data_IF_770080490739
#
_entry.id   IF_770080490739
#
_cell.length_a   1.000
_cell.length_b   1.000
_cell.length_c   1.000
_cell.angle_alpha   90.00
_cell.angle_beta   90.00
_cell.angle_gamma   90.00
#
_symmetry.space_group_name_H-M   'P 1'
#
loop_
_entity.id
_entity.type
_entity.pdbx_description
1 polymer ?
#
# COMPACT_ATOMS: atom_id res chain seq x y z
N UNK A 1 -19.00 10.97 -6.30
CA UNK A 1 -19.13 11.60 -5.23
C UNK A 1 -19.85 11.16 -3.79
N UNK A 2 -21.49 11.62 -3.76
CA UNK A 2 -22.01 10.74 -2.49
C UNK A 2 -21.88 9.36 -2.00
N UNK A 3 -21.99 8.61 -3.01
CA UNK A 3 -22.10 7.61 -2.16
C UNK A 3 -20.46 7.13 -1.85
N UNK A 4 -19.35 7.52 -2.07
CA UNK A 4 -17.85 7.12 -1.12
C UNK A 4 -18.51 7.83 0.33
N UNK A 5 -19.02 9.11 0.16
CA UNK A 5 -19.25 10.46 1.16
C UNK A 5 -19.73 9.27 2.46
N UNK A 6 -21.06 8.76 2.29
CA UNK A 6 -21.85 8.29 2.60
C UNK A 6 -21.27 6.94 3.20
N UNK A 7 -20.65 6.37 2.32
CA UNK A 7 -19.54 4.91 3.19
C UNK A 7 -18.80 5.55 4.25
N UNK A 8 -17.87 6.66 3.56
CA UNK A 8 -17.11 6.73 3.92
C UNK A 8 -17.77 7.17 6.01
N UNK A 9 -18.71 7.94 5.95
CA UNK A 9 -19.63 8.04 7.17
C UNK A 9 -19.49 7.11 7.79
N UNK A 10 -20.57 6.01 7.19
CA UNK A 10 -20.36 4.78 7.65
C UNK A 10 -19.33 3.64 8.38
N UNK A 11 -17.82 4.47 8.19
CA UNK A 11 -16.56 3.65 8.33
C UNK A 11 -16.86 2.18 7.00
N UNK A 12 -17.08 2.44 6.32
CA UNK A 12 -17.31 1.13 4.98
C UNK A 12 -16.28 1.59 4.14
N UNK A 13 -15.08 1.92 4.28
CA UNK A 13 -14.43 2.58 3.69
C UNK A 13 -12.90 1.69 3.68
N UNK A 14 -12.33 1.00 3.10
CA UNK A 14 -10.56 0.98 3.11
C UNK A 14 -10.21 1.68 2.49
N UNK A 15 -9.09 2.52 3.20
CA UNK A 15 -7.84 3.15 2.51
C UNK A 15 -7.07 2.52 2.39
N UNK A 16 -6.36 2.22 1.03
CA UNK A 16 -5.33 1.76 -0.04
C UNK A 16 -3.81 2.75 -0.08
N UNK A 17 -2.95 2.37 0.87
CA UNK A 17 -2.08 3.84 0.87
C UNK A 17 -0.34 3.31 0.18
N UNK A 18 0.20 3.90 -0.43
CA UNK A 18 1.30 3.72 -1.55
C UNK A 18 2.42 4.38 -1.76
N UNK A 19 2.95 3.88 -2.29
CA UNK A 19 4.75 4.64 -2.17
C UNK A 19 4.27 6.32 -2.94
N UNK A 20 3.72 6.44 -3.33
CA UNK A 20 3.51 8.14 -3.82
C UNK A 20 2.87 9.00 -2.41
N UNK A 21 2.49 8.75 -1.43
CA UNK A 21 2.12 9.05 -0.21
C UNK A 21 3.40 9.67 0.24
N UNK A 22 4.51 9.01 0.38
CA UNK A 22 5.91 9.14 0.95
C UNK A 22 7.22 9.65 0.46
N UNK A 23 6.47 9.50 -0.92
CA UNK A 23 7.23 10.39 -1.68
C UNK A 23 7.76 12.15 -1.60
N UNK A 24 6.54 12.40 -0.86
CA UNK A 24 5.96 13.90 -0.73
C UNK A 24 7.29 13.91 0.74
N UNK A 25 7.92 12.79 1.47
CA UNK A 25 8.97 13.41 2.76
C UNK A 25 10.11 13.25 1.88
N UNK A 26 10.42 13.46 1.01
CA UNK A 26 12.03 13.15 0.10
C UNK A 26 12.45 12.34 0.45
N UNK A 27 11.87 10.75 1.14
CA UNK A 27 12.59 9.74 0.86
C UNK A 27 13.06 9.29 -0.10
N UNK A 28 13.97 8.09 -0.25
CA UNK A 28 14.50 7.47 -1.39
C UNK A 28 13.34 6.68 -1.93
N UNK A 29 13.09 6.71 -3.09
CA UNK A 29 12.78 5.95 -4.68
C UNK A 29 12.72 4.62 -4.57
N UNK A 30 11.35 3.63 -5.38
CA UNK A 30 12.21 1.88 -5.80
C UNK A 30 13.38 2.13 -6.48
N UNK A 31 13.25 3.09 -7.28
CA UNK A 31 14.24 3.46 -8.01
C UNK A 31 15.73 3.14 -7.89
N UNK A 32 16.04 4.24 -6.65
CA UNK A 32 17.27 4.48 -5.82
C UNK A 32 17.38 3.21 -4.98
N UNK A 33 16.54 2.11 -4.71
CA UNK A 33 16.61 1.11 -4.23
C UNK A 33 17.37 0.05 -5.11
N UNK A 34 16.82 0.41 -6.39
CA UNK A 34 17.59 -0.60 -7.58
C UNK A 34 19.00 -0.29 -7.61
N UNK A 35 19.00 1.01 -8.16
CA UNK A 35 20.39 1.81 -7.86
C UNK A 35 21.82 1.13 -7.15
N UNK A 36 21.30 0.96 -5.98
CA UNK A 36 21.81 0.92 -4.70
C UNK A 36 21.91 -0.97 -4.85
N UNK A 37 20.82 -1.72 -4.83
CA UNK A 37 21.51 -3.05 -5.59
C UNK A 37 22.27 -3.14 -6.61
N UNK A 38 22.45 -3.20 -7.33
CA UNK A 38 23.12 -2.58 -8.78
C UNK A 38 24.40 -2.12 -8.84
N UNK A 39 24.54 -1.33 -7.39
CA UNK A 39 26.25 -0.93 -7.07
C UNK A 39 26.59 -1.92 -6.08
N UNK A 40 26.24 -3.01 -4.89
CA UNK A 40 26.41 -3.75 -4.04
C UNK A 40 27.02 -4.69 -4.77
N UNK A 41 26.32 -5.55 -6.54
CA UNK A 41 26.25 -6.02 -7.17
C UNK A 41 27.74 -5.74 -8.34
N UNK A 42 28.43 -4.76 -8.12
CA UNK A 42 29.13 -4.38 -9.43
C UNK A 42 28.42 -3.84 -10.21
N UNK A 43 27.26 -3.85 -10.36
CA UNK A 43 26.42 -3.46 -12.18
C UNK A 43 26.50 -1.74 -12.11
N UNK A 44 26.29 -1.33 -13.21
CA UNK A 44 26.63 -0.18 -13.41
C UNK A 44 24.69 -0.21 -13.46
N UNK A 45 23.67 0.79 -12.89
CA UNK A 45 22.83 1.38 -12.59
C UNK A 45 22.11 1.64 -13.85
N UNK A 46 22.65 2.40 -14.62
CA UNK A 46 21.59 3.23 -15.76
C UNK A 46 22.16 1.80 -16.65
N UNK A 47 22.91 1.31 -16.99
CA UNK A 47 23.18 -0.03 -17.54
C UNK A 47 21.98 -0.91 -17.10
N UNK A 48 21.48 -1.17 -15.89
CA UNK A 48 20.78 -2.49 -15.50
C UNK A 48 19.33 -2.04 -16.34
N UNK A 49 18.92 -0.59 -15.67
CA UNK A 49 17.98 0.10 -15.31
C UNK A 49 17.55 -0.01 -16.95
N UNK A 50 18.12 -0.41 -17.54
CA UNK A 50 17.77 -0.19 -19.31
C UNK A 50 17.28 -2.04 -19.93
N UNK A 51 17.90 -2.80 -19.31
CA UNK A 51 17.80 -3.90 -19.82
C UNK A 51 17.46 -5.15 -18.77
N UNK A 52 17.37 -4.95 -17.33
CA UNK A 52 17.42 -5.72 -16.30
C UNK A 52 16.12 -5.28 -15.74
N UNK A 53 15.39 -6.89 -15.46
CA UNK A 53 14.21 -6.63 -14.06
C UNK A 53 14.73 -6.48 -13.09
N UNK A 54 14.12 -5.40 -11.98
CA UNK A 54 14.18 -4.88 -10.77
C UNK A 54 13.98 -5.89 -9.84
N UNK A 55 13.61 -6.78 -9.65
CA UNK A 55 12.78 -8.27 -8.98
C UNK A 55 13.80 -8.87 -8.97
N UNK A 56 14.40 -9.86 -10.15
CA UNK A 56 15.60 -10.38 -10.39
C UNK A 56 16.57 -9.79 -9.88
N UNK A 57 17.31 -8.75 -10.15
CA UNK A 57 18.22 -7.53 -9.82
C UNK A 57 18.06 -8.50 -7.51
N UNK A 58 17.15 -8.04 -6.97
CA UNK A 58 16.95 -7.98 -5.53
C UNK A 58 17.13 -9.56 -5.15
N UNK A 59 16.61 -10.71 -6.33
CA UNK A 59 16.52 -12.19 -6.03
C UNK A 59 17.82 -12.44 -6.26
N UNK A 60 19.29 -12.02 -6.80
CA UNK A 60 20.49 -12.43 -7.30
C UNK A 60 21.18 -11.85 -5.81
N UNK A 61 20.86 -10.89 -5.45
CA UNK A 61 21.17 -9.61 -4.37
C UNK A 61 21.14 -10.65 -2.97
N UNK A 62 19.98 -11.24 -2.91
CA UNK A 62 19.47 -12.36 -1.92
C UNK A 62 20.23 -13.86 -1.86
N UNK A 63 20.49 -14.37 -2.99
CA UNK A 63 21.30 -15.68 -3.31
C UNK A 63 22.75 -15.28 -3.31
N UNK A 64 23.79 -14.02 -3.68
CA UNK A 64 24.73 -13.98 -3.02
C UNK A 64 25.00 -13.50 -1.84
N UNK A 65 24.52 -12.76 -1.20
CA UNK A 65 24.50 -12.22 0.61
C UNK A 65 24.21 -13.33 1.02
N UNK A 66 23.31 -14.01 0.93
CA UNK A 66 22.95 -15.06 1.84
C UNK A 66 21.59 -14.56 2.30
N UNK A 67 21.16 -13.36 2.22
CA UNK A 67 19.86 -12.90 3.16
C UNK A 67 19.86 -11.65 2.71
N UNK A 68 18.68 -10.93 2.62
CA UNK A 68 18.19 -9.24 2.58
C UNK A 68 18.63 -8.69 3.49
N UNK A 69 18.84 -9.10 4.73
CA UNK A 69 19.32 -8.25 6.07
C UNK A 69 20.00 -7.13 6.15
N UNK A 70 21.70 -6.68 5.23
CA UNK A 70 21.73 -5.91 4.75
C UNK A 70 21.22 -4.88 4.40
N UNK A 71 20.18 -4.98 3.05
CA UNK A 71 19.52 -4.43 2.62
C UNK A 71 18.35 -3.61 2.88
N UNK A 72 18.35 -4.27 3.45
CA UNK A 72 16.80 -4.01 5.06
C UNK A 72 17.53 -3.06 5.96
N UNK A 73 18.52 -3.17 6.57
CA UNK A 73 19.32 -2.02 7.18
C UNK A 73 19.61 -0.54 6.79
N UNK A 74 20.45 -1.03 5.18
CA UNK A 74 20.61 0.22 4.48
C UNK A 74 18.97 0.88 4.08
N UNK A 75 17.91 0.49 4.22
CA UNK A 75 16.57 0.61 3.64
C UNK A 75 15.82 1.65 5.00
N UNK A 76 16.19 0.84 6.25
CA UNK A 76 15.07 1.33 7.14
C UNK A 76 16.06 2.60 7.84
N UNK A 77 17.81 2.65 7.55
CA UNK A 77 18.69 3.87 7.89
C UNK A 77 17.95 4.70 6.66
N UNK A 78 17.67 4.76 5.39
CA UNK A 78 17.74 5.55 4.48
C UNK A 78 16.05 6.24 3.97
N UNK A 79 15.63 5.57 4.69
CA UNK A 79 13.65 5.73 4.94
C UNK A 79 13.14 6.07 6.02
N UNK A 80 14.22 6.19 6.94
CA UNK A 80 13.63 6.95 8.32
C UNK A 80 14.67 8.13 8.86
N UNK A 81 14.72 9.40 7.79
CA UNK A 81 15.33 10.56 8.61
C UNK A 81 14.84 11.36 9.54
N UNK A 82 15.50 11.57 10.48
CA UNK A 82 15.01 12.49 11.42
C UNK A 82 14.50 13.85 10.88
N UNK A 83 14.62 14.24 10.09
CA UNK A 83 14.36 16.00 9.89
C UNK A 83 13.28 15.85 8.60
N UNK A 84 12.14 14.89 8.77
CA UNK A 84 10.90 15.06 8.12
C UNK A 84 9.94 15.57 8.76
N UNK A 85 9.74 16.55 8.06
CA UNK A 85 8.50 17.54 8.87
C UNK A 85 7.01 16.52 8.30
N UNK A 86 6.67 15.85 9.71
CA UNK A 86 5.13 15.53 9.65
C UNK A 86 4.34 16.92 9.65
N UNK A 87 4.57 17.84 10.46
CA UNK A 87 3.30 18.99 10.49
C UNK A 87 3.37 19.51 9.18
N UNK A 88 4.18 19.49 8.35
CA UNK A 88 3.98 20.24 6.93
C UNK A 88 3.34 19.50 6.11
N UNK A 89 3.49 18.10 6.43
CA UNK A 89 2.18 16.71 5.34
C UNK A 89 1.40 17.02 5.31
N UNK A 90 0.33 17.92 4.59
CA UNK A 90 -1.51 18.06 4.79
C UNK A 90 -1.76 16.03 4.30
N UNK A 91 -0.98 15.33 3.69
CA UNK A 91 -1.55 14.25 3.11
C UNK A 91 -1.83 13.24 4.24
N UNK A 92 -0.42 13.01 5.00
CA UNK A 92 -0.48 12.74 6.55
C UNK A 92 -1.34 12.72 7.82
N UNK A 93 -1.12 14.57 7.70
CA UNK A 93 -2.24 14.65 8.47
C UNK A 93 -3.97 14.73 8.10
N UNK A 94 -4.19 14.65 6.82
CA UNK A 94 -5.62 14.38 6.45
C UNK A 94 -5.67 12.70 6.90
N UNK A 95 -4.84 11.34 6.45
CA UNK A 95 -4.91 10.23 6.74
C UNK A 95 -4.86 10.03 8.37
N UNK A 96 -4.10 10.56 9.38
CA UNK A 96 -4.41 10.36 10.56
C UNK A 96 -5.59 10.69 11.62
N UNK A 97 -5.93 11.69 10.93
CA UNK A 97 -7.20 12.18 11.43
C UNK A 97 -8.53 12.18 10.33
N UNK A 98 -8.54 10.63 9.47
CA UNK A 98 -8.99 10.19 9.13
C UNK A 98 -10.02 9.50 9.92
N UNK A 99 -11.66 9.02 9.39
CA UNK A 99 -12.26 7.80 10.56
C UNK A 99 -12.51 6.42 9.62
N UNK A 100 -10.98 6.49 8.91
CA UNK A 100 -11.20 4.88 8.13
C UNK A 100 -10.46 3.93 9.20
N UNK A 101 -10.97 2.71 9.62
CA UNK A 101 -11.71 1.44 10.18
C UNK A 101 -9.85 0.56 9.44
N UNK A 102 -9.69 0.79 8.62
CA UNK A 102 -8.41 -0.11 8.30
C UNK A 102 -7.65 0.70 7.12
N UNK A 103 -6.51 1.05 7.07
CA UNK A 103 -5.54 1.39 6.13
C UNK A 103 -5.23 -0.05 5.53
N UNK A 104 -4.73 -0.27 4.39
CA UNK A 104 -3.19 -1.12 4.18
C UNK A 104 -2.66 -0.02 3.28
N UNK A 105 -1.22 -0.73 3.50
CA UNK A 105 0.05 0.30 2.70
C UNK A 105 0.55 -1.17 2.45
N UNK A 106 1.49 -0.51 0.86
CA UNK A 106 2.64 -1.79 0.31
C UNK A 106 3.93 -0.96 0.62
N UNK A 107 3.72 -0.06 1.51
CA UNK A 107 4.90 0.54 1.80
C UNK A 107 5.95 -0.17 3.43
N UNK A 108 6.98 -0.17 3.33
CA UNK A 108 8.02 -0.78 4.07
C UNK A 108 7.80 0.72 5.51
N UNK A 109 7.99 1.81 4.94
CA UNK A 109 8.70 3.11 5.97
C UNK A 109 7.41 2.98 6.95
N UNK A 110 7.29 3.52 8.11
CA UNK A 110 6.94 3.71 9.09
C UNK A 110 5.71 4.94 9.45
N UNK A 111 6.02 5.88 8.17
CA UNK A 111 5.72 7.26 8.12
C UNK A 111 3.39 7.17 8.51
N UNK A 112 3.08 6.51 8.19
CA UNK A 112 1.52 5.89 8.43
C UNK A 112 1.64 6.34 10.04
N UNK A 113 1.93 5.27 10.46
CA UNK A 113 2.29 5.02 12.15
C UNK A 113 2.59 6.07 12.74
N UNK A 114 3.96 7.06 12.30
CA UNK A 114 4.50 7.75 12.90
C UNK A 114 3.44 9.39 12.38
N UNK A 115 2.75 8.79 11.73
CA UNK A 115 1.74 10.23 11.64
C UNK A 115 0.76 10.20 12.74
N UNK A 116 0.15 8.41 13.15
CA UNK A 116 -0.69 8.76 14.20
C UNK A 116 -0.48 8.90 15.67
N UNK A 117 1.02 8.74 15.85
CA UNK A 117 1.61 9.03 16.91
C UNK A 117 1.65 10.22 17.25
N UNK A 118 2.50 11.17 16.31
CA UNK A 118 2.16 12.64 16.12
C UNK A 118 0.95 12.83 16.18
N UNK A 119 -0.16 12.62 15.89
CA UNK A 119 -1.79 13.25 16.13
C UNK A 119 -2.08 12.56 16.80
N UNK A 120 -1.54 12.08 18.17
CA UNK A 120 -2.15 11.16 19.07
C UNK A 120 -3.21 10.35 18.59
N UNK A 121 -3.58 9.45 17.73
CA UNK A 121 -4.39 8.69 17.05
C UNK A 121 -3.92 7.36 17.93
N UNK A 122 -5.03 6.57 18.35
CA UNK A 122 -4.95 5.08 18.38
C UNK A 122 -4.60 4.05 17.29
N UNK A 123 -4.37 3.35 17.01
CA UNK A 123 -3.88 2.14 15.81
C UNK A 123 -3.30 1.10 16.47
N UNK A 124 -3.67 0.00 15.43
CA UNK A 124 -3.17 -1.37 15.90
C UNK A 124 -2.29 -1.68 14.49
N UNK A 125 -1.01 -1.66 14.65
CA UNK A 125 -0.04 -2.25 13.40
C UNK A 125 -0.40 -3.61 13.57
N UNK A 126 -0.59 -3.97 11.98
CA UNK A 126 -1.09 -5.66 11.57
C UNK A 126 0.52 -5.51 10.26
N UNK A 127 2.30 -6.46 10.69
CA UNK A 127 3.09 -6.78 9.87
C UNK A 127 2.42 -7.99 9.12
N UNK A 128 2.24 -9.37 10.74
CA UNK A 128 1.46 -10.38 10.26
C UNK A 128 0.63 -11.15 11.39
N UNK A 129 0.49 -12.91 10.86
CA UNK A 129 -0.27 -13.21 11.60
C UNK A 129 -0.62 -13.03 13.16
N UNK A 130 0.72 -12.65 13.97
CA UNK A 130 0.80 -12.94 15.32
C UNK A 130 0.25 -11.65 15.74
N UNK A 131 -0.29 -10.56 14.97
CA UNK A 131 -0.52 -9.01 15.57
C UNK A 131 -1.99 -9.17 15.23
N UNK A 132 -2.54 -10.36 14.40
CA UNK A 132 -4.19 -10.57 14.31
C UNK A 132 -5.11 -10.38 15.38
N UNK A 133 -4.46 -11.05 16.80
CA UNK A 133 -5.21 -10.96 17.86
C UNK A 133 -5.12 -9.83 18.82
N UNK A 134 -4.32 -8.84 18.38
CA UNK A 134 -3.76 -8.04 18.92
C UNK A 134 -5.09 -6.23 18.41
N UNK A 135 -6.05 -7.22 17.64
CA UNK A 135 -6.94 -5.68 16.52
C UNK A 135 -7.86 -5.75 18.18
N UNK A 136 -8.01 -4.08 18.19
CA UNK A 136 -9.06 -3.79 18.95
C UNK A 136 -10.39 -3.11 18.46
N UNK A 137 -11.20 -3.24 19.25
CA UNK A 137 -13.02 -2.84 18.56
C UNK A 137 -12.36 -1.03 18.54
N UNK A 138 -13.08 -0.55 18.12
CA UNK A 138 -13.02 0.67 17.68
C UNK A 138 -11.49 1.42 17.40
N UNK A 139 -10.49 0.64 17.29
CA UNK A 139 -9.44 1.25 16.83
C UNK A 139 -8.93 1.19 15.50
N UNK A 140 -8.28 1.93 14.14
CA UNK A 140 -8.06 1.73 13.26
C UNK A 140 -6.79 1.31 13.19
N UNK A 141 -7.07 0.04 12.34
CA UNK A 141 -6.04 -1.50 11.91
C UNK A 141 -5.29 -0.27 10.54
N UNK A 142 -3.78 -0.68 10.93
CA UNK A 142 -2.72 -0.49 9.75
C UNK A 142 -1.87 -1.67 9.32
N UNK A 143 -2.28 -2.21 8.35
CA UNK A 143 -1.74 -3.24 7.85
C UNK A 143 -0.69 -2.90 6.51
N UNK A 144 0.49 -3.45 6.95
CA UNK A 144 1.63 -3.46 6.03
C UNK A 144 2.01 -4.71 5.47
N UNK A 145 1.18 -4.53 3.86
CA UNK A 145 0.39 -5.91 3.39
C UNK A 145 2.27 -6.34 2.36
N UNK A 146 2.75 -5.40 2.01
CA UNK A 146 4.13 -5.33 2.00
C UNK A 146 5.30 -6.40 2.64
N UNK A 147 4.80 -5.99 4.01
CA UNK A 147 5.71 -6.78 4.92
C UNK A 147 6.23 -4.65 5.77
N UNK A 148 6.88 -5.10 6.78
CA UNK A 148 7.26 -4.07 7.97
C UNK A 148 8.98 -4.60 7.84
N UNK A 149 9.91 -3.70 7.58
CA UNK A 149 11.17 -3.26 8.21
C UNK A 149 11.74 -4.33 9.53
N UNK A 150 10.78 -3.55 10.62
CA UNK A 150 10.50 -4.67 12.09
C UNK A 150 10.78 -6.08 11.51
N UNK A 151 10.43 -6.79 10.35
CA UNK A 151 10.19 -8.65 10.35
C UNK A 151 11.13 -8.66 9.33
N UNK A 152 12.00 -8.76 8.62
CA UNK A 152 12.42 -9.22 7.66
C UNK A 152 11.93 -10.63 6.90
N UNK A 153 11.52 -11.04 7.53
CA UNK A 153 10.62 -12.44 6.95
C UNK A 153 9.16 -12.15 6.41
N UNK A 154 8.62 -11.07 6.43
CA UNK A 154 7.11 -10.69 5.95
C UNK A 154 7.69 -9.21 4.24
N UNK A 155 8.89 -9.38 4.54
CA UNK A 155 9.06 -8.14 3.41
C UNK A 155 9.43 -9.14 1.89
N UNK A 156 8.20 -8.48 1.06
CA UNK A 156 8.07 -8.76 -0.21
C UNK A 156 8.73 -7.67 -1.32
N UNK A 157 10.43 -8.60 -1.76
CA UNK A 157 11.37 -7.35 -2.12
C UNK A 157 11.64 -8.00 -3.64
N UNK A 158 11.92 -9.51 -3.31
CA UNK A 158 12.24 -10.24 -4.40
C UNK A 158 11.81 -10.26 -5.46
N UNK A 159 11.45 -11.23 -6.61
CA UNK A 159 11.34 -11.97 -7.12
C UNK A 159 10.47 -13.44 -6.56
N UNK A 160 11.11 -14.28 -5.70
CA UNK A 160 10.35 -15.38 -5.15
C UNK A 160 9.63 -14.91 -4.46
N UNK A 161 9.52 -14.20 -3.67
CA UNK A 161 8.31 -13.26 -2.41
C UNK A 161 7.27 -12.64 -3.27
N UNK A 162 7.63 -12.02 -4.82
CA UNK A 162 6.68 -11.94 -5.48
C UNK A 162 6.04 -12.89 -5.79
N UNK A 163 6.43 -14.09 -6.41
CA UNK A 163 5.31 -14.88 -6.72
C UNK A 163 4.41 -15.80 -5.98
N UNK A 164 5.52 -15.86 -4.81
CA UNK A 164 4.58 -16.75 -3.86
C UNK A 164 3.39 -15.78 -3.04
N UNK A 165 3.42 -14.40 -3.39
CA UNK A 165 2.11 -13.60 -3.23
C UNK A 165 1.07 -14.22 -4.07
N UNK A 166 1.33 -14.38 -5.83
CA UNK A 166 0.26 -14.46 -6.17
C UNK A 166 -0.46 -15.55 -5.64
N UNK A 167 -0.13 -16.72 -5.20
CA UNK A 167 -0.89 -17.64 -4.94
C UNK A 167 -2.21 -16.92 -4.13
N UNK A 168 -1.99 -15.99 -3.27
CA UNK A 168 -2.81 -15.42 -2.73
C UNK A 168 -3.29 -15.99 -0.95
N UNK A 169 -2.62 -17.14 -0.53
CA UNK A 169 -2.64 -17.89 0.40
C UNK A 169 -2.37 -17.13 1.51
N UNK A 170 -1.07 -16.42 2.07
CA UNK A 170 -0.86 -15.81 3.17
C UNK A 170 -1.63 -15.61 3.93
N UNK A 171 -1.75 -15.19 5.27
CA UNK A 171 -2.92 -14.61 5.81
C UNK A 171 -3.16 -13.63 5.64
N UNK A 172 -2.39 -12.22 5.82
CA UNK A 172 -2.88 -10.92 4.69
C UNK A 172 -3.79 -10.88 3.61
N UNK A 173 -3.35 -11.84 2.78
CA UNK A 173 -4.43 -12.19 1.73
C UNK A 173 -5.61 -12.43 1.73
N UNK A 174 -5.39 -13.65 2.82
CA UNK A 174 -7.20 -14.04 3.35
C UNK A 174 -8.04 -12.81 3.84
N UNK A 175 -6.88 -12.51 4.70
CA UNK A 175 -7.76 -10.98 5.84
C UNK A 175 -7.39 -9.56 4.35
N UNK A 176 -7.11 -9.68 3.73
CA UNK A 176 -7.76 -8.77 2.43
C UNK A 176 -8.48 -9.38 1.80
N UNK A 177 -8.67 -10.23 1.36
CA UNK A 177 -10.07 -10.95 0.45
C UNK A 177 -11.31 -10.76 1.71
N UNK A 178 -10.98 -11.04 2.37
CA UNK A 178 -12.26 -10.86 3.56
C UNK A 178 -12.93 -9.57 4.24
N UNK A 179 -11.99 -8.64 4.48
CA UNK A 179 -12.35 -7.10 4.15
C UNK A 179 -12.54 -6.28 2.87
N UNK A 180 -12.29 -6.66 2.11
CA UNK A 180 -13.12 -6.32 0.49
C UNK A 180 -14.57 -6.49 0.70
N UNK A 181 -14.58 -7.69 1.21
CA UNK A 181 -15.28 -8.27 0.01
C UNK A 181 -17.36 -7.26 0.38
N UNK A 182 -17.13 -6.57 1.87
CA UNK A 182 -18.19 -6.04 1.83
C UNK A 182 -17.75 -4.17 2.06
N UNK A 183 -16.93 -4.02 1.90
CA UNK A 183 -16.35 -2.43 1.72
C UNK A 183 -15.90 -2.27 0.57
N UNK A 184 -15.96 -0.38 0.23
CA UNK A 184 -15.58 0.16 -0.41
C UNK A 184 -13.79 0.29 -0.30
N UNK A 185 -13.46 0.59 -1.65
CA UNK A 185 -11.96 0.82 -1.36
C UNK A 185 -11.11 2.04 -2.27
N UNK A 186 -10.53 2.89 -1.61
CA UNK A 186 -10.22 4.17 -1.96
C UNK A 186 -8.32 3.89 -1.94
N UNK A 187 -7.87 4.23 -3.51
CA UNK A 187 -6.78 4.25 -3.02
C UNK A 187 -6.19 5.64 -3.61
N UNK A 188 -4.62 6.19 -2.54
CA UNK A 188 -3.89 7.38 -2.64
C UNK A 188 -2.63 6.94 -2.95
N UNK A 189 -1.82 7.75 -3.76
CA UNK A 189 -0.39 7.86 -3.92
C UNK A 189 0.10 6.32 -4.52
N UNK A 190 -0.99 5.18 -4.92
CA UNK A 190 -0.77 3.98 -5.25
C UNK A 190 -0.02 4.11 -6.65
N UNK A 191 0.66 3.06 -6.99
CA UNK A 191 1.33 2.80 -8.76
C UNK A 191 0.51 1.68 -8.66
N UNK A 192 -0.29 1.75 -10.28
CA UNK A 192 -0.61 0.11 -10.72
C UNK A 192 0.42 -0.75 -11.31
N UNK A 193 1.78 0.00 -11.21
CA UNK A 193 3.17 -1.22 -11.30
C UNK A 193 3.07 -2.21 -10.59
N UNK A 194 2.27 -2.49 -9.23
CA UNK A 194 2.38 -3.51 -8.42
C UNK A 194 1.36 -4.40 -8.89
N UNK A 195 1.59 -5.82 -9.64
CA UNK A 195 0.97 -6.50 -10.29
C UNK A 195 -0.06 -7.40 -9.07
N UNK A 196 0.55 -8.15 -7.98
CA UNK A 196 0.20 -8.58 -6.95
C UNK A 196 -1.15 -8.41 -6.76
N UNK A 197 -1.23 -6.83 -6.02
CA UNK A 197 -2.64 -6.93 -5.83
C UNK A 197 -3.60 -5.86 -6.87
N UNK A 198 -3.10 -6.20 -8.03
CA UNK A 198 -3.83 -5.57 -9.50
C UNK A 198 -4.46 -6.89 -9.80
N UNK A 199 -3.83 -8.05 -9.82
CA UNK A 199 -3.88 -9.86 -10.04
C UNK A 199 -5.59 -9.91 -9.00
N UNK A 200 -5.01 -9.05 -7.59
CA UNK A 200 -6.22 -9.58 -6.75
C UNK A 200 -7.02 -9.36 -7.12
N UNK A 201 -7.40 -7.86 -7.03
CA UNK A 201 -8.22 -6.87 -7.44
C UNK A 201 -9.33 -7.76 -8.67
N UNK A 202 -8.52 -7.83 -9.62
CA UNK A 202 -9.29 -8.65 -10.82
C UNK A 202 -9.14 -9.93 -10.54
N UNK A 203 -8.86 -11.06 -9.75
CA UNK A 203 -9.59 -12.41 -9.11
C UNK A 203 -11.31 -11.72 -8.19
N UNK A 204 -10.96 -10.89 -7.91
CA UNK A 204 -12.10 -10.51 -6.98
C UNK A 204 -13.16 -9.71 -7.83
N UNK A 205 -12.68 -9.27 -9.03
CA UNK A 205 -13.45 -8.55 -9.75
C UNK A 205 -14.54 -9.50 -10.54
N UNK A 206 -13.75 -10.51 -10.95
CA UNK A 206 -13.96 -11.83 -11.84
C UNK A 206 -15.06 -12.55 -10.82
N UNK A 207 -14.81 -13.02 -9.49
CA UNK A 207 -16.04 -13.90 -8.80
C UNK A 207 -17.38 -13.05 -8.81
N UNK A 208 -17.25 -11.62 -8.21
CA UNK A 208 -18.56 -10.57 -8.80
C UNK A 208 -19.57 -11.01 -9.74
N UNK A 209 -18.79 -11.10 -10.71
CA UNK A 209 -19.23 -10.94 -12.01
C UNK A 209 -19.73 -12.43 -12.29
N UNK A 210 -19.27 -13.45 -11.62
CA UNK A 210 -19.94 -15.24 -12.07
C UNK A 210 -20.97 -15.13 -10.63
N UNK A 211 -20.98 -14.27 -9.58
CA UNK A 211 -22.45 -14.46 -9.01
C UNK A 211 -23.91 -13.90 -9.33
N UNK A 212 -23.86 -13.50 -10.36
CA UNK A 212 -24.93 -12.27 -10.94
C UNK A 212 -26.15 -13.96 -11.20
N UNK A 213 -26.55 -14.49 -10.40
CA UNK A 213 -28.21 -13.89 -10.31
C UNK A 213 -28.60 -12.88 -9.17
N UNK A 214 -28.96 -11.88 -9.51
CA UNK A 214 -29.16 -10.92 -8.93
C UNK A 214 -30.12 -11.08 -8.08
N UNK A 215 -30.43 -10.90 -6.58
CA UNK A 215 -31.05 -9.29 -5.99
C UNK A 215 -31.33 -8.19 -6.23
N UNK A 216 -31.93 -7.00 -6.75
CA UNK A 216 -31.63 -5.64 -8.06
C UNK A 216 -30.85 -5.23 -7.03
N UNK A 217 -30.16 -3.96 -7.68
CA UNK A 217 -28.72 -3.47 -7.16
C UNK A 217 -27.44 -3.67 -6.91
N UNK A 218 -27.05 -4.51 -8.11
CA UNK A 218 -24.97 -4.40 -7.89
C UNK A 218 -24.59 -3.75 -8.50
N UNK A 219 -23.88 -2.55 -7.54
CA UNK A 219 -23.21 -1.56 -7.99
C UNK A 219 -21.31 -2.69 -8.85
N UNK A 220 -21.28 -1.63 -10.52
CA UNK A 220 -20.39 -1.95 -10.75
C UNK A 220 -18.96 -1.74 -10.31
N UNK A 221 -17.61 -2.20 -11.00
CA UNK A 221 -16.44 -2.27 -11.16
C UNK A 221 -16.46 -1.00 -11.70
N UNK A 222 -16.62 0.51 -10.98
CA UNK A 222 -15.72 1.55 -11.79
C UNK A 222 -14.32 2.39 -11.93
N UNK A 223 -13.59 1.98 -12.60
CA UNK A 223 -11.61 2.24 -12.64
C UNK A 223 -12.27 3.76 -12.86
N UNK A 224 -12.46 4.84 -11.55
CA UNK A 224 -12.37 5.93 -12.36
C UNK A 224 -10.94 6.80 -11.81
N UNK A 225 -10.07 7.16 -12.63
CA UNK A 225 -8.97 8.05 -12.44
C UNK A 225 -9.12 9.92 -12.42
N UNK A 226 -9.29 9.79 -11.10
CA UNK A 226 -9.35 11.20 -10.90
C UNK A 226 -8.09 11.92 -10.79
N UNK A 227 -8.46 12.80 -12.42
CA UNK A 227 -7.07 13.82 -11.76
C UNK A 227 -7.30 15.08 -11.08
N UNK A 228 -6.70 15.34 -10.16
CA UNK A 228 -7.24 16.67 -9.31
C UNK A 228 -7.82 18.05 -9.81
N UNK A 229 -8.67 18.62 -9.89
CA UNK A 229 -9.66 19.85 -10.66
C UNK A 229 -8.32 20.99 -10.12
N UNK A 230 -7.82 21.65 -11.57
CA UNK A 230 -6.65 22.10 -11.24
C UNK A 230 -6.37 23.25 -11.12
N UNK A 231 -8.26 23.60 -10.63
CA UNK A 231 -8.56 25.26 -9.91
C UNK A 231 -8.04 25.86 -8.85
N UNK A 232 -8.10 24.76 -7.94
CA UNK A 232 -7.58 25.23 -6.05
C UNK A 232 -6.69 23.72 -5.22
N UNK A 233 -5.50 24.09 -6.47
CA UNK A 233 -4.19 23.32 -6.03
C UNK A 233 -3.34 24.06 -6.70
N UNK A 234 -3.14 25.46 -6.79
CA UNK A 234 -1.96 25.86 -7.37
C UNK A 234 -0.60 26.11 -6.53
N UNK A 235 -0.90 25.32 -5.35
CA UNK A 235 0.52 25.11 -4.17
C UNK A 235 1.03 23.72 -4.46
N UNK A 236 1.84 23.27 -4.75
CA UNK A 236 2.54 21.47 -4.92
C UNK A 236 1.97 20.74 -5.23
N UNK A 237 2.75 20.60 -6.38
CA UNK A 237 2.77 19.49 -7.75
C UNK A 237 2.36 18.13 -6.95
N UNK A 238 0.97 17.64 -7.46
CA UNK A 238 0.97 16.46 -7.08
C UNK A 238 0.21 15.69 -8.27
N UNK A 239 0.95 14.82 -8.46
CA UNK A 239 0.73 13.86 -9.86
C UNK A 239 0.46 12.71 -9.02
N UNK A 240 -0.50 12.12 -8.37
CA UNK A 240 -1.23 10.69 -7.74
C UNK A 240 -2.71 10.66 -8.44
N UNK A 241 -2.72 9.28 -9.03
CA UNK A 241 -4.12 9.04 -9.57
C UNK A 241 -5.21 8.74 -7.93
N UNK A 242 -5.78 8.97 -7.78
CA UNK A 242 -6.82 9.01 -7.02
C UNK A 242 -7.52 7.41 -7.70
N UNK A 243 -8.02 6.42 -7.43
CA UNK A 243 -8.60 5.32 -7.61
C UNK A 243 -9.19 4.90 -6.94
N UNK A 244 -11.14 4.41 -7.23
CA UNK A 244 -11.77 3.99 -6.30
C UNK A 244 -12.39 2.82 -6.71
N UNK A 245 -12.61 1.62 -5.95
CA UNK A 245 -13.00 0.18 -6.36
C UNK A 245 -14.13 0.15 -5.10
N UNK A 246 -15.48 -0.38 -6.00
CA UNK A 246 -16.33 -0.11 -4.78
C UNK A 246 -16.61 -1.84 -4.67
N UNK A 247 -17.17 -2.92 -3.70
CA UNK A 247 -17.55 -3.96 -3.81
C UNK A 247 -18.58 -4.22 -3.04
N UNK A 248 -19.60 -4.69 -2.95
CA UNK A 248 -21.09 -4.33 -2.07
C UNK A 248 -21.93 -4.28 -2.72
N UNK A 249 -23.46 -4.56 -2.23
CA UNK A 249 -24.78 -4.23 -2.01
C UNK A 249 -25.24 -3.23 -1.80
N UNK A 250 -25.56 -2.17 -2.37
CA UNK A 250 -26.41 -1.25 -2.64
C UNK A 250 -27.30 -1.02 -1.13
N UNK A 251 -27.17 0.05 -0.74
CA UNK A 251 -27.69 0.23 0.65
C UNK A 251 -28.29 1.16 -0.27
N UNK A 252 -29.88 1.77 -0.11
CA UNK A 252 -31.06 2.28 -0.68
C UNK A 252 -30.71 4.08 -0.47
#
# INVERSE_FOLDING_TARGET
MGELITSYRERNVILFVGAGVSKNLGLPTWSKLIDHIAKELGYDPEIYKSFGESLALAEYYRVKKGSIGPLRSWMDTNWHSENVDLAGSVIHKLIANSKFPIIYTTNYDRWIEKSFEFYQKRFTKIAGVSDIPLIKDGVTQIIKFHGDFDNDETIVLNESSYYERLEFETPLDIKLRSDVLGKSVLFIGYSLADVNLRFLFYKLAKLWKTTKQPPAQAGGLELRTESPDTRRLNDASYSGSILKLSFGLGSK
#
